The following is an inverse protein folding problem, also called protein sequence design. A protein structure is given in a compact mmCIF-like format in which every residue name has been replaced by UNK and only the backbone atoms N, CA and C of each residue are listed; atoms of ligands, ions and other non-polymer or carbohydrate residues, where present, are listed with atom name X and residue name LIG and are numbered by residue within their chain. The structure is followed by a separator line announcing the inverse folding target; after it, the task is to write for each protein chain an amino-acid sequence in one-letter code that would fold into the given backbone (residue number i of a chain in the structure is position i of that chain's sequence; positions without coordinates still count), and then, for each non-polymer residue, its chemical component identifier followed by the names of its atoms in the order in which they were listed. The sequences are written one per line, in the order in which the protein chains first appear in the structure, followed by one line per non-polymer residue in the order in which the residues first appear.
data_IF_002923988875
#
_entry.id   IF_002923988875
#
_cell.length_a   1.000
_cell.length_b   1.000
_cell.length_c   1.000
_cell.angle_alpha   90.00
_cell.angle_beta   90.00
_cell.angle_gamma   90.00
#
_symmetry.space_group_name_H-M   'P 1'
#
loop_
_entity.id
_entity.type
_entity.pdbx_description
1 polymer ?
#
# COMPACT_ATOMS: atom_id res chain seq x y z
N UNK A 1 -18.96 -4.45 9.88
CA UNK A 1 -18.17 -3.23 9.68
C UNK A 1 -18.39 -2.46 10.81
N UNK A 2 -17.44 -1.71 11.63
CA UNK A 2 -17.47 -0.76 12.49
C UNK A 2 -17.04 0.91 12.30
N UNK A 3 -18.10 1.76 12.97
CA UNK A 3 -17.86 2.99 13.17
C UNK A 3 -16.79 3.61 13.97
N UNK A 4 -16.32 4.38 14.25
CA UNK A 4 -15.52 4.77 15.59
C UNK A 4 -15.29 6.34 14.91
N UNK A 5 -15.52 7.34 16.43
CA UNK A 5 -16.10 8.57 16.32
C UNK A 5 -14.85 9.41 17.33
N UNK A 6 -14.03 9.99 16.92
CA UNK A 6 -13.05 10.35 17.49
C UNK A 6 -13.87 12.08 17.65
N UNK A 7 -13.66 13.00 18.79
CA UNK A 7 -13.52 14.52 18.95
C UNK A 7 -11.95 14.74 18.90
N UNK A 8 -11.67 15.65 17.87
CA UNK A 8 -10.29 16.25 17.42
C UNK A 8 -10.79 17.81 17.16
N UNK A 9 -9.77 18.51 18.26
CA UNK A 9 -10.14 20.27 18.08
C UNK A 9 -11.83 20.49 18.24
N UNK A 10 -12.43 19.78 19.20
CA UNK A 10 -13.88 20.33 18.99
C UNK A 10 -14.80 19.67 17.51
N UNK A 11 -14.10 19.04 17.23
CA UNK A 11 -14.81 18.06 15.75
C UNK A 11 -15.13 17.06 16.37
N UNK A 12 -16.14 16.09 15.80
CA UNK A 12 -16.13 14.58 15.82
C UNK A 12 -15.84 14.11 14.38
N UNK A 13 -15.04 13.20 14.13
CA UNK A 13 -14.54 13.04 12.92
C UNK A 13 -14.59 10.92 13.14
N UNK A 14 -15.17 10.91 11.97
CA UNK A 14 -15.99 9.61 11.64
C UNK A 14 -15.04 8.76 10.83
N UNK A 15 -14.55 7.33 11.48
CA UNK A 15 -13.96 6.30 10.02
C UNK A 15 -14.90 5.38 10.28
N UNK A 16 -15.00 4.56 9.31
CA UNK A 16 -15.74 3.16 9.13
C UNK A 16 -14.94 2.06 8.46
N UNK A 17 -14.53 1.14 9.33
CA UNK A 17 -13.46 0.00 9.16
C UNK A 17 -14.06 -0.94 9.55
N UNK A 18 -13.61 -2.27 9.13
CA UNK A 18 -13.36 -3.45 9.92
C UNK A 18 -13.22 -3.74 10.68
N UNK A 19 -13.44 -4.55 11.82
CA UNK A 19 -12.73 -4.81 13.30
C UNK A 19 -11.46 -4.79 13.10
N UNK A 20 -11.30 -6.23 12.34
CA UNK A 20 -9.80 -6.28 12.84
C UNK A 20 -8.68 -4.94 12.88
N UNK A 21 -8.94 -3.75 12.27
CA UNK A 21 -8.19 -2.93 11.90
C UNK A 21 -9.25 -1.16 12.36
N UNK A 22 -9.18 -1.94 13.51
CA UNK A 22 -10.01 -0.55 14.27
C UNK A 22 -8.49 0.33 15.08
N UNK A 23 -7.36 -0.25 15.47
CA UNK A 23 -6.31 -0.10 16.43
C UNK A 23 -5.38 0.77 14.58
N UNK A 24 -5.64 0.39 13.98
CA UNK A 24 -5.19 1.57 12.46
C UNK A 24 -6.11 2.88 11.99
N UNK A 25 -7.39 2.64 12.47
CA UNK A 25 -8.49 3.84 12.05
C UNK A 25 -7.86 4.75 13.60
N UNK A 26 -7.50 4.13 14.55
CA UNK A 26 -7.13 5.10 15.68
C UNK A 26 -5.80 5.35 15.68
N UNK A 27 -5.10 4.89 14.65
CA UNK A 27 -3.66 5.46 14.43
C UNK A 27 -3.50 6.79 13.41
N UNK A 28 -4.53 6.61 12.79
CA UNK A 28 -5.05 7.68 11.47
C UNK A 28 -5.80 9.20 12.48
N UNK A 29 -6.32 8.78 13.03
CA UNK A 29 -7.15 9.76 14.05
C UNK A 29 -6.18 10.59 15.10
N UNK A 30 -4.97 9.25 15.46
CA UNK A 30 -3.88 10.24 16.48
C UNK A 30 -2.80 10.99 15.43
N UNK A 31 -2.69 10.94 14.25
CA UNK A 31 -2.48 11.60 13.26
C UNK A 31 -2.71 13.08 12.88
N UNK A 32 -4.07 12.91 12.49
CA UNK A 32 -5.01 14.08 12.57
C UNK A 32 -5.37 14.72 13.91
N UNK A 33 -5.35 14.26 15.13
CA UNK A 33 -4.96 15.02 16.13
C UNK A 33 -3.74 16.05 16.26
N UNK A 34 -2.46 15.88 15.47
CA UNK A 34 -1.36 16.19 15.28
C UNK A 34 -1.62 18.15 14.51
N UNK A 35 -2.86 17.88 13.50
CA UNK A 35 -2.63 19.44 12.72
C UNK A 35 -4.19 19.50 12.91
N UNK A 36 -5.03 19.03 13.99
CA UNK A 36 -6.45 19.91 14.25
C UNK A 36 -6.55 21.11 14.15
N UNK A 37 -5.86 22.06 13.79
CA UNK A 37 -6.03 23.85 13.70
C UNK A 37 -6.52 23.59 12.17
N UNK A 38 -5.85 22.48 11.67
CA UNK A 38 -5.94 22.59 9.61
C UNK A 38 -7.30 21.34 9.34
N UNK A 39 -7.73 20.73 10.35
CA UNK A 39 -9.00 20.03 9.80
C UNK A 39 -9.93 21.02 9.35
N UNK A 40 -10.67 20.88 8.08
CA UNK A 40 -11.73 21.59 7.47
C UNK A 40 -12.48 20.57 6.11
N UNK A 41 -13.38 21.02 5.92
CA UNK A 41 -14.16 20.77 4.97
C UNK A 41 -13.34 20.51 3.26
N UNK A 42 -12.85 18.74 2.83
CA UNK A 42 -12.17 19.16 1.95
C UNK A 42 -10.57 19.15 2.34
N UNK A 43 -10.13 19.23 3.65
CA UNK A 43 -9.14 19.01 4.07
C UNK A 43 -8.54 17.54 3.65
N UNK A 44 -7.18 17.06 3.20
CA UNK A 44 -6.67 16.10 2.38
C UNK A 44 -5.20 15.33 2.97
N UNK A 45 -5.03 14.50 3.50
CA UNK A 45 -3.85 14.07 3.69
C UNK A 45 -3.20 12.33 3.06
N UNK A 46 -2.17 12.98 2.34
CA UNK A 46 -1.40 11.62 2.18
C UNK A 46 -0.34 10.54 3.13
N UNK A 47 -0.84 9.29 3.23
CA UNK A 47 -0.62 8.44 4.59
C UNK A 47 0.03 7.35 3.61
N UNK A 48 0.68 7.34 3.28
CA UNK A 48 1.67 5.60 2.63
C UNK A 48 0.66 5.92 0.98
N UNK A 49 0.19 4.40 1.14
CA UNK A 49 -0.22 4.19 0.09
C UNK A 49 -2.06 5.11 -0.82
N UNK A 50 -2.21 5.21 0.70
CA UNK A 50 -3.78 6.06 0.18
C UNK A 50 -3.91 7.82 0.69
N UNK A 51 -4.63 8.20 -0.53
CA UNK A 51 -5.29 9.65 0.19
C UNK A 51 -6.46 9.60 1.14
N UNK A 52 -6.26 10.54 2.56
CA UNK A 52 -7.12 10.41 3.67
C UNK A 52 -8.00 11.85 3.48
N UNK A 53 -9.11 11.90 2.94
CA UNK A 53 -9.73 13.29 2.93
C UNK A 53 -10.57 13.51 4.12
N UNK A 54 -11.08 14.65 4.86
CA UNK A 54 -12.25 14.52 5.54
C UNK A 54 -13.61 15.80 4.94
N UNK A 55 -14.87 15.03 4.68
CA UNK A 55 -16.03 15.34 4.07
C UNK A 55 -16.97 16.15 5.41
N UNK A 56 -17.18 17.41 5.55
CA UNK A 56 -18.56 17.91 6.47
C UNK A 56 -19.35 17.70 6.19
N UNK A 57 -20.18 16.71 7.34
CA UNK A 57 -21.88 16.64 7.25
C UNK A 57 -22.33 17.71 8.62
N UNK A 58 -23.14 17.78 8.87
CA UNK A 58 -24.46 18.89 9.53
C UNK A 58 -23.61 18.76 11.14
N UNK A 59 -23.24 17.67 11.99
CA UNK A 59 -22.45 17.09 13.03
C UNK A 59 -21.19 16.82 13.03
N UNK A 60 -20.40 15.85 12.36
CA UNK A 60 -19.19 15.48 11.83
C UNK A 60 -18.88 15.53 10.86
N UNK A 61 -17.36 15.09 10.63
CA UNK A 61 -17.03 14.88 9.58
C UNK A 61 -16.52 13.76 9.05
N UNK A 62 -16.36 12.86 8.05
CA UNK A 62 -16.51 11.44 7.54
C UNK A 62 -15.15 11.25 6.84
N UNK A 63 -14.31 10.75 7.37
CA UNK A 63 -13.12 10.51 6.71
C UNK A 63 -13.46 9.25 5.13
N UNK A 64 -12.89 9.91 4.08
CA UNK A 64 -13.22 9.49 3.11
C UNK A 64 -12.25 9.14 2.51
N UNK A 65 -11.40 7.85 1.50
CA UNK A 65 -10.80 7.50 0.84
C UNK A 65 -10.75 6.66 -0.71
N UNK A 66 -9.93 6.66 -0.90
CA UNK A 66 -10.21 6.11 -3.26
C UNK A 66 -10.95 4.65 -3.08
N UNK A 67 -11.88 4.26 -3.69
CA UNK A 67 -12.43 2.92 -3.57
C UNK A 67 -11.94 2.20 -4.80
N UNK A 68 -10.32 0.97 -4.19
CA UNK A 68 -10.10 0.15 -4.85
C UNK A 68 -10.60 -1.12 -5.25
N UNK A 69 -12.03 -1.33 -4.61
CA UNK A 69 -12.64 -2.38 -5.44
C UNK A 69 -13.21 -1.85 -6.66
N UNK A 70 -13.46 -0.44 -6.94
CA UNK A 70 -13.89 0.37 -8.64
C UNK A 70 -12.78 0.66 -9.00
N UNK A 71 -12.85 2.42 -9.64
CA UNK A 71 -11.83 2.67 -10.02
C UNK A 71 -11.56 3.99 -9.22
N UNK A 72 -10.09 3.93 -8.62
CA UNK A 72 -9.90 4.69 -7.67
C UNK A 72 -9.30 6.01 -8.06
N UNK A 73 -9.09 6.57 -9.26
CA UNK A 73 -9.20 7.53 -9.86
C UNK A 73 -10.48 8.36 -9.66
N UNK A 74 -11.44 7.65 -10.07
CA UNK A 74 -12.94 8.31 -9.91
C UNK A 74 -13.75 7.83 -8.55
N UNK A 75 -13.63 7.04 -7.97
CA UNK A 75 -14.49 6.74 -7.26
C UNK A 75 -13.64 7.03 -5.79
N UNK A 76 -14.81 7.13 -4.72
CA UNK A 76 -14.25 7.41 -3.14
C UNK A 76 -15.53 6.67 -2.40
N UNK A 77 -14.99 5.94 -1.32
CA UNK A 77 -15.76 5.04 -0.11
C UNK A 77 -15.32 5.90 1.20
N UNK A 78 -16.09 5.90 1.89
CA UNK A 78 -16.19 5.73 3.41
C UNK A 78 -15.82 4.75 4.12
N UNK A 79 -15.62 3.56 3.59
CA UNK A 79 -14.34 2.33 4.26
C UNK A 79 -13.49 2.46 3.93
N UNK A 80 -12.61 2.82 4.96
CA UNK A 80 -11.17 2.47 4.84
C UNK A 80 -10.81 0.98 5.05
N UNK A 81 -11.23 0.19 4.67
CA UNK A 81 -10.82 -1.24 4.75
C UNK A 81 -9.13 -1.49 4.71
N UNK A 82 -9.86 -1.34 2.95
CA UNK A 82 -8.39 -1.68 2.12
C UNK A 82 -7.48 -0.62 2.33
N UNK A 83 -7.82 0.57 2.03
CA UNK A 83 -6.79 1.23 2.23
C UNK A 83 -5.97 1.06 3.82
N UNK A 84 -6.39 0.81 5.33
CA UNK A 84 -5.70 0.57 6.12
C UNK A 84 -5.43 -0.50 6.58
N UNK A 85 -5.74 -1.98 5.52
CA UNK A 85 -4.62 -2.76 5.29
C UNK A 85 -3.85 -2.90 4.45
N UNK A 86 -3.65 -2.56 3.62
CA UNK A 86 -1.96 -1.50 2.61
C UNK A 86 -1.32 -1.30 3.34
N UNK A 87 -1.57 -0.27 4.08
CA UNK A 87 -1.14 -0.11 5.26
C UNK A 87 -0.43 -0.52 6.26
N UNK A 88 -1.48 -1.47 7.02
CA UNK A 88 -0.95 -2.90 7.94
C UNK A 88 0.28 -3.77 7.42
N UNK A 89 -0.03 -4.19 6.00
CA UNK A 89 0.83 -5.24 5.31
C UNK A 89 1.93 -4.58 4.96
N UNK A 90 2.10 -3.31 4.47
CA UNK A 90 3.38 -2.81 4.08
C UNK A 90 4.21 -2.52 5.65
N UNK A 91 3.53 -1.70 6.40
CA UNK A 91 4.27 -1.29 8.17
C UNK A 91 5.21 -3.20 8.83
N UNK A 92 4.01 -4.09 8.04
CA UNK A 92 4.09 -5.22 9.36
C UNK A 92 5.60 -5.99 8.25
N UNK A 93 5.43 -6.02 7.13
CA UNK A 93 6.66 -6.62 6.35
C UNK A 93 7.70 -5.96 6.75
N UNK A 94 8.09 -4.37 6.76
CA UNK A 94 9.23 -3.26 6.68
C UNK A 94 9.40 -3.65 8.49
N UNK A 95 8.68 -3.73 9.49
CA UNK A 95 8.98 -4.17 10.83
C UNK A 95 9.68 -5.39 10.90
N UNK A 96 8.85 -6.15 10.16
CA UNK A 96 9.88 -7.41 9.87
C UNK A 96 11.01 -7.76 9.51
N UNK A 97 11.73 -6.79 8.82
CA UNK A 97 12.78 -6.58 8.32
C UNK A 97 13.80 -5.33 9.15
N UNK A 98 12.84 -5.10 9.98
CA UNK A 98 14.07 -3.82 10.94
C UNK A 98 14.28 -2.99 9.95
N UNK A 99 13.27 -1.87 8.87
CA UNK A 99 13.67 -0.97 8.32
C UNK A 99 12.91 0.18 8.02
N UNK A 100 13.26 1.08 7.99
CA UNK A 100 12.68 2.20 6.65
C UNK A 100 12.07 1.60 5.27
N UNK A 101 11.01 2.16 4.87
CA UNK A 101 10.11 1.84 3.47
C UNK A 101 10.15 3.53 2.63
N UNK A 102 10.38 2.99 1.31
CA UNK A 102 10.12 3.96 0.25
C UNK A 102 8.23 4.21 -0.04
N UNK A 103 7.67 5.58 -0.17
CA UNK A 103 6.57 5.75 -0.78
C UNK A 103 5.98 4.85 -1.83
N UNK A 104 4.98 4.18 -1.60
CA UNK A 104 4.10 4.03 -3.36
C UNK A 104 2.71 4.36 -2.94
N UNK A 105 2.36 5.07 -4.22
CA UNK A 105 0.55 5.17 -3.80
C UNK A 105 0.00 4.40 -4.81
N UNK A 106 -1.05 4.44 -4.67
CA UNK A 106 -2.53 3.30 -5.17
C UNK A 106 -1.88 3.41 -7.10
N UNK A 107 -1.81 4.76 -7.41
CA UNK A 107 -1.34 4.80 -8.52
C UNK A 107 -0.10 5.52 -9.76
N UNK A 108 0.58 4.39 -8.94
CA UNK A 108 2.06 4.29 -9.73
C UNK A 108 1.92 3.21 -10.00
N UNK A 109 3.02 3.71 -11.37
CA UNK A 109 2.99 2.61 -12.18
C UNK A 109 4.20 1.37 -11.90
N UNK A 110 3.45 -0.22 -11.65
CA UNK A 110 4.34 -0.79 -12.09
C UNK A 110 4.35 -2.07 -13.73
N UNK A 111 6.26 -1.93 -13.61
CA UNK A 111 6.09 -2.38 -14.89
C UNK A 111 5.94 -4.25 -15.06
N UNK A 112 5.17 -4.73 -15.66
CA UNK A 112 5.38 -6.02 -15.62
C UNK A 112 5.59 -7.08 -16.74
N UNK A 113 6.04 -8.13 -17.03
CA UNK A 113 6.20 -9.21 -17.96
C UNK A 113 5.11 -9.84 -17.66
N UNK A 114 4.47 -9.78 -19.33
CA UNK A 114 2.56 -10.48 -19.87
C UNK A 114 2.63 -12.21 -18.71
N UNK A 115 1.74 -12.56 -18.52
CA UNK A 115 1.10 -13.51 -17.74
C UNK A 115 2.04 -14.21 -16.36
N UNK A 116 3.24 -13.04 -15.55
CA UNK A 116 3.87 -13.45 -15.02
C UNK A 116 3.33 -14.14 -13.84
N UNK A 117 2.19 -13.44 -13.19
CA UNK A 117 1.50 -13.88 -12.69
C UNK A 117 0.96 -15.02 -12.00
N UNK A 118 0.78 -15.70 -13.29
CA UNK A 118 -0.04 -17.21 -13.64
C UNK A 118 1.55 -18.56 -13.35
N UNK A 119 2.64 -17.84 -13.31
CA UNK A 119 3.78 -18.37 -12.73
C UNK A 119 3.62 -18.59 -11.50
N UNK A 120 4.00 -19.98 -11.07
CA UNK A 120 4.41 -20.32 -9.72
C UNK A 120 5.60 -19.61 -9.28
N UNK A 121 6.57 -19.35 -9.37
CA UNK A 121 7.41 -18.74 -9.16
C UNK A 121 7.41 -17.43 -10.03
N UNK A 122 8.32 -16.03 -9.42
CA UNK A 122 8.57 -14.76 -9.96
C UNK A 122 9.55 -14.09 -9.66
N UNK A 123 9.54 -12.74 -9.82
CA UNK A 123 10.38 -12.00 -9.24
C UNK A 123 10.15 -10.67 -9.31
N UNK A 124 10.30 -9.80 -8.03
CA UNK A 124 10.15 -8.49 -8.36
C UNK A 124 11.17 -7.28 -7.90
N UNK A 125 11.17 -6.55 -8.67
CA UNK A 125 12.87 -5.86 -8.28
C UNK A 125 12.35 -4.23 -8.43
N UNK A 126 12.97 -3.73 -7.58
CA UNK A 126 12.81 -2.40 -7.42
C UNK A 126 14.05 -1.67 -7.91
N UNK A 127 14.22 -0.52 -8.61
CA UNK A 127 14.94 0.21 -9.41
C UNK A 127 14.43 1.62 -8.87
N UNK A 128 16.05 2.40 -8.84
CA UNK A 128 15.67 3.83 -8.31
C UNK A 128 16.24 4.67 -9.35
N UNK A 129 15.84 5.96 -9.68
CA UNK A 129 15.91 7.12 -10.84
C UNK A 129 14.63 7.26 -11.54
N UNK A 130 13.44 6.18 -11.33
CA UNK A 130 12.28 6.60 -11.96
C UNK A 130 11.51 7.53 -11.91
N UNK A 131 10.70 7.71 -12.84
CA UNK A 131 9.78 9.39 -12.65
C UNK A 131 8.50 9.29 -11.98
N UNK A 132 8.24 10.50 -11.39
CA UNK A 132 7.35 10.71 -10.52
C UNK A 132 6.32 10.05 -10.40
N UNK A 133 5.79 9.35 -11.26
CA UNK A 133 4.82 8.60 -11.24
C UNK A 133 5.23 6.81 -11.67
N UNK A 134 6.01 6.67 -11.74
CA UNK A 134 6.81 5.11 -11.69
C UNK A 134 7.52 4.65 -10.52
N UNK A 135 6.54 3.81 -9.73
CA UNK A 135 7.24 2.62 -9.01
C UNK A 135 8.70 2.41 -8.73
N UNK A 136 9.14 2.15 -9.85
CA UNK A 136 10.19 1.81 -10.09
C UNK A 136 10.25 0.09 -9.51
N UNK A 137 9.10 -0.13 -9.66
CA UNK A 137 8.77 -1.58 -9.67
C UNK A 137 8.61 -2.04 -10.74
N UNK A 138 9.54 -3.57 -11.21
CA UNK A 138 9.12 -4.26 -12.28
C UNK A 138 8.95 -5.86 -11.56
N UNK A 139 8.22 -6.59 -12.37
CA UNK A 139 7.84 -8.26 -12.18
C UNK A 139 8.27 -8.76 -12.96
N UNK A 140 9.28 -9.73 -13.04
CA UNK A 140 9.82 -10.47 -13.93
C UNK A 140 9.59 -12.22 -13.74
N UNK A 141 9.73 -13.04 -15.00
CA UNK A 141 9.83 -14.24 -14.03
C UNK A 141 10.89 -14.73 -13.96
N UNK A 142 11.26 -16.05 -13.34
CA UNK A 142 12.91 -15.73 -12.69
C UNK A 142 13.69 -16.77 -13.91
N UNK A 143 13.06 -17.04 -15.19
CA UNK A 143 13.92 -17.58 -16.16
C UNK A 143 13.88 -16.74 -17.43
N UNK A 144 14.99 -15.76 -17.82
CA UNK A 144 15.17 -14.80 -18.52
C UNK A 144 14.59 -15.18 -20.15
N UNK A 145 14.81 -16.52 -19.94
CA UNK A 145 14.30 -17.50 -21.51
C UNK A 145 12.88 -16.59 -21.41
N UNK A 146 11.87 -16.48 -20.84
CA UNK A 146 10.82 -16.06 -20.58
C UNK A 146 10.57 -14.79 -20.91
N UNK A 147 11.12 -14.13 -21.90
CA UNK A 147 11.38 -12.54 -22.35
C UNK A 147 10.28 -12.79 -22.95
N UNK A 148 8.82 -11.91 -22.30
CA UNK A 148 7.43 -11.84 -22.89
C UNK A 148 7.77 -10.21 -22.80
N UNK A 149 6.22 -10.33 -23.35
CA UNK A 149 5.97 -8.41 -23.72
C UNK A 149 6.00 -7.99 -22.63
N UNK A 150 6.06 -6.97 -22.34
CA UNK A 150 5.79 -5.89 -20.77
C UNK A 150 4.59 -5.17 -21.11
N UNK A 151 3.90 -5.18 -20.11
CA UNK A 151 2.70 -4.06 -19.85
C UNK A 151 3.11 -3.31 -18.63
N UNK A 152 2.08 -2.31 -18.25
CA UNK A 152 2.03 -1.40 -17.39
C UNK A 152 0.64 -1.48 -16.82
N UNK A 153 1.06 -1.47 -15.35
CA UNK A 153 -0.49 -1.43 -14.19
C UNK A 153 -0.23 -0.32 -13.40
N UNK A 154 -1.29 -0.14 -12.49
CA UNK A 154 -1.31 0.86 -11.31
C UNK A 154 -1.38 -0.60 -10.41
N UNK A 155 -0.74 0.21 -9.28
CA UNK A 155 -0.37 -0.04 -8.19
C UNK A 155 -1.08 -1.20 -7.65
N UNK A 156 -2.19 -0.54 -7.26
CA UNK A 156 -4.14 -1.02 -6.89
C UNK A 156 -4.22 -2.00 -7.67
N UNK A 157 -4.01 -2.35 -8.86
CA UNK A 157 -4.33 -3.31 -9.69
C UNK A 157 -4.09 -4.58 -9.31
N UNK A 158 -3.06 -4.60 -8.53
CA UNK A 158 -2.41 -5.93 -7.92
C UNK A 158 -3.37 -6.17 -6.63
N UNK A 159 -3.93 -5.33 -6.06
CA UNK A 159 -4.77 -6.28 -4.86
C UNK A 159 -6.22 -6.95 -6.01
N UNK A 160 -6.35 -6.84 -6.94
CA UNK A 160 -7.11 -7.83 -7.48
C UNK A 160 -6.35 -9.38 -7.89
N UNK A 161 -5.47 -8.45 -8.44
CA UNK A 161 -4.47 -9.90 -9.39
C UNK A 161 -3.67 -10.70 -8.66
N UNK A 162 -3.19 -10.36 -7.59
CA UNK A 162 -2.32 -10.85 -6.63
C UNK A 162 -1.69 -10.26 -5.61
N UNK A 163 -2.73 -10.65 -4.16
CA UNK A 163 -2.96 -9.67 -2.78
C UNK A 163 -1.69 -9.19 -2.09
N UNK A 164 -0.82 -10.97 -2.15
CA UNK A 164 -0.11 -10.79 -1.46
C UNK A 164 1.53 -10.19 -2.02
N UNK A 165 1.37 -9.67 -3.06
CA UNK A 165 2.65 -8.51 -3.35
C UNK A 165 2.74 -7.45 -2.54
N UNK A 166 1.18 -7.22 -2.35
CA UNK A 166 1.22 -5.42 -1.50
C UNK A 166 2.15 -5.23 -0.71
N UNK A 167 2.39 -6.04 0.17
CA UNK A 167 3.13 -6.55 1.73
C UNK A 167 4.48 -5.70 1.75
N UNK A 168 5.26 -6.47 0.09
CA UNK A 168 6.24 -6.13 -0.04
C UNK A 168 6.58 -4.20 -1.29
N UNK A 169 5.55 -3.57 -1.64
CA UNK A 169 5.30 -2.69 -2.71
C UNK A 169 6.16 -1.35 -1.85
N UNK A 170 6.33 -1.37 -0.73
CA UNK A 170 6.96 -0.67 0.54
C UNK A 170 8.45 -0.55 0.61
N UNK A 171 9.28 -1.66 0.20
CA UNK A 171 10.90 -1.70 0.61
C UNK A 171 11.67 -0.99 -0.56
N UNK A 172 12.60 -0.01 -0.07
CA UNK A 172 13.55 0.53 -0.73
C UNK A 172 13.85 0.14 -2.21
N UNK A 173 14.49 1.47 -2.63
CA UNK A 173 15.27 0.66 -4.12
C UNK A 173 16.03 -0.37 -3.80
N UNK A 174 16.51 -0.67 -5.06
CA UNK A 174 17.65 -1.87 -5.15
C UNK A 174 17.42 -3.11 -4.45
N UNK A 175 16.28 -3.44 -3.99
CA UNK A 175 15.63 -4.64 -3.23
C UNK A 175 14.97 -5.45 -4.33
N UNK A 176 15.66 -6.81 -4.47
CA UNK A 176 14.35 -7.57 -5.11
C UNK A 176 13.68 -8.94 -3.96
N UNK A 177 12.59 -9.36 -4.65
CA UNK A 177 11.59 -10.34 -3.78
C UNK A 177 11.52 -11.33 -4.75
N UNK A 178 11.60 -12.71 -3.93
CA UNK A 178 11.55 -13.82 -4.68
C UNK A 178 10.02 -14.05 -3.89
N UNK A 179 9.08 -14.36 -5.02
CA UNK A 179 7.12 -15.15 -4.93
C UNK A 179 7.81 -16.43 -4.90
N UNK A 180 7.38 -17.55 -4.25
CA UNK A 180 6.43 -19.09 -4.94
C UNK A 180 5.02 -18.78 -4.69
N UNK A 181 4.27 -18.80 -5.63
CA UNK A 181 2.70 -18.68 -5.21
C UNK A 181 2.73 -17.69 -4.59
N UNK A 182 1.83 -17.61 -3.10
CA UNK A 182 1.70 -16.40 -2.44
C UNK A 182 2.60 -15.82 -1.74
N UNK A 183 3.51 -16.76 -1.25
CA UNK A 183 4.33 -16.70 -0.23
C UNK A 183 6.04 -16.27 -0.64
N UNK A 184 6.78 -15.04 0.46
CA UNK A 184 8.34 -14.29 0.45
C UNK A 184 9.33 -15.79 0.18
N UNK A 185 10.01 -16.13 -1.06
CA UNK A 185 11.05 -17.14 -0.57
C UNK A 185 11.93 -16.16 -0.45
N UNK A 186 12.43 -15.59 -0.90
CA UNK A 186 13.68 -14.42 -0.92
C UNK A 186 13.37 -12.94 -0.27
N UNK A 187 14.15 -11.97 0.37
CA UNK A 187 14.17 -10.75 -0.08
C UNK A 187 15.38 -10.50 0.09
N UNK A 188 16.00 -10.31 -1.38
CA UNK A 188 17.71 -9.84 -1.34
C UNK A 188 18.14 -7.71 -1.54
N UNK A 189 18.77 -7.01 -0.57
CA UNK A 189 18.74 -6.27 -0.14
C UNK A 189 20.11 -5.71 -1.69
N UNK A 190 20.52 -4.26 -1.47
CA UNK A 190 21.49 -4.21 -2.45
C UNK A 190 22.49 -4.56 -2.73
N UNK A 191 23.24 -5.22 -1.54
CA UNK A 191 24.25 -6.18 -1.64
C UNK A 191 24.15 -7.83 -2.16
N UNK A 192 23.17 -8.27 -2.65
CA UNK A 192 22.69 -9.10 -3.28
C UNK A 192 22.23 -10.38 -1.68
N UNK A 193 22.72 -9.93 -0.74
CA UNK A 193 22.37 -10.52 0.50
C UNK A 193 20.67 -10.78 1.03
N UNK A 194 20.28 -11.96 1.14
CA UNK A 194 18.92 -12.90 1.35
C UNK A 194 18.86 -12.27 2.95
N UNK A 195 17.78 -11.46 3.33
CA UNK A 195 17.73 -10.94 4.64
C UNK A 195 16.38 -11.05 5.02
N UNK A 196 15.68 -12.28 4.56
CA UNK A 196 14.52 -13.08 4.59
C UNK A 196 14.53 -13.76 5.28
N UNK A 197 15.92 -15.21 5.06
CA UNK A 197 16.15 -16.10 5.41
C UNK A 197 16.69 -16.32 6.99
N UNK A 198 17.17 -14.88 7.42
CA UNK A 198 17.82 -14.77 8.97
C UNK A 198 16.33 -14.51 9.60
N UNK A 199 15.68 -14.10 9.35
CA UNK A 199 14.10 -13.66 10.16
C UNK A 199 13.30 -15.16 10.44
N UNK A 200 13.54 -16.12 9.50
CA UNK A 200 12.88 -17.87 9.54
C UNK A 200 13.16 -18.47 10.77
N UNK A 201 14.64 -18.14 10.43
CA UNK A 201 15.49 -19.17 11.83
C UNK A 201 15.07 -18.93 13.62
#
# INVERSE_FOLDING_TARGET
MKTIIKNIGNKNIKAKVEEPLIFHAETLFNLLSKVEDKLIDGFSIQIGWSVYSLYKYEEYYQIITRDYTKNPFKDKTEDLTIALWVQLEQSHCLRRLNMEGELIKFNDKIVIAKDVLQQEEFYLQRSSGCDEDDSGWYIGPINEEVSGELETIYAYELLKMKPAIIQVLALPYNYLVVFEKDEIKSILNESDIDIWSEIER
#
